data_IF_825266991500
#
_entry.id   IF_825266991500
#
_cell.length_a   1.000
_cell.length_b   1.000
_cell.length_c   1.000
_cell.angle_alpha   90.00
_cell.angle_beta   90.00
_cell.angle_gamma   90.00
#
_symmetry.space_group_name_H-M   'P 1'
#
loop_
_entity.id
_entity.type
_entity.pdbx_description
1 polymer ?
#
# COMPACT_ATOMS: atom_id res chain seq x y z
N UNK A 1 -7.69 -26.99 -3.23
CA UNK A 1 -6.13 -26.46 -1.97
C UNK A 1 -5.65 -24.92 -2.34
N UNK A 2 -6.43 -23.98 -2.22
CA UNK A 2 -5.86 -22.22 -2.26
C UNK A 2 -6.70 -22.00 -0.78
N UNK A 3 -5.38 -22.41 0.18
CA UNK A 3 -5.65 -22.19 1.96
C UNK A 3 -5.36 -20.08 1.42
N UNK A 4 -6.22 -19.84 1.67
CA UNK A 4 -6.03 -18.19 1.63
C UNK A 4 -5.74 -18.09 3.03
N UNK A 5 -4.62 -17.62 3.36
CA UNK A 5 -4.66 -17.68 4.94
C UNK A 5 -5.46 -15.99 5.97
N UNK A 6 -6.59 -16.51 6.59
CA UNK A 6 -7.21 -15.79 7.48
C UNK A 6 -6.46 -14.68 7.86
N UNK A 7 -6.09 -13.68 7.81
CA UNK A 7 -6.06 -12.62 8.75
C UNK A 7 -6.81 -11.85 9.65
N UNK A 8 -7.28 -12.33 10.54
CA UNK A 8 -7.90 -11.40 12.00
C UNK A 8 -6.47 -11.13 12.47
N UNK A 9 -6.10 -9.88 12.16
CA UNK A 9 -5.24 -9.13 13.60
C UNK A 9 -5.65 -7.65 13.59
N UNK A 10 -6.79 -7.30 14.44
CA UNK A 10 -6.69 -5.86 15.08
C UNK A 10 -6.28 -4.78 14.63
N UNK A 11 -7.27 -3.66 14.02
CA UNK A 11 -6.77 -3.04 13.27
C UNK A 11 -5.80 -2.68 11.85
N UNK A 12 -5.09 -3.40 11.82
CA UNK A 12 -4.29 -3.85 10.38
C UNK A 12 -4.96 -4.14 9.10
N UNK A 13 -5.24 -3.33 8.07
CA UNK A 13 -5.90 -4.37 6.96
C UNK A 13 -4.28 -4.57 6.26
N UNK A 14 -4.12 -5.57 5.48
CA UNK A 14 -3.15 -6.08 4.97
C UNK A 14 -3.30 -6.78 3.44
N UNK A 15 -3.23 -6.11 2.21
CA UNK A 15 -2.96 -6.42 1.07
C UNK A 15 -1.89 -6.83 0.46
N UNK A 16 -2.38 -8.21 -0.40
CA UNK A 16 -0.85 -8.77 -0.72
C UNK A 16 -1.23 -8.28 -2.35
N UNK A 17 -0.60 -7.60 -3.32
CA UNK A 17 -1.48 -7.63 -5.02
C UNK A 17 0.27 -8.49 -5.41
N UNK A 18 -0.22 -9.25 -6.56
CA UNK A 18 0.33 -9.53 -7.67
C UNK A 18 1.08 -8.99 -8.39
N UNK A 19 2.61 -8.92 -8.79
CA UNK A 19 3.18 -8.00 -9.46
C UNK A 19 3.03 -7.62 -10.40
N UNK A 20 2.00 -7.31 -11.04
CA UNK A 20 1.40 -6.65 -12.35
C UNK A 20 0.92 -5.45 -12.18
N UNK A 21 0.81 -4.86 -10.81
CA UNK A 21 0.14 -3.77 -9.84
C UNK A 21 1.47 -2.70 -9.79
N UNK A 22 1.19 -1.83 -9.81
CA UNK A 22 2.02 -0.55 -9.27
C UNK A 22 2.39 -0.77 -7.28
N UNK A 23 3.29 -0.46 -6.53
CA UNK A 23 3.13 -0.24 -5.23
C UNK A 23 2.76 1.28 -5.36
N UNK A 24 2.66 2.14 -6.18
CA UNK A 24 1.54 3.31 -5.27
C UNK A 24 0.27 3.06 -5.66
N UNK A 25 0.22 2.41 -6.68
CA UNK A 25 -1.15 1.87 -6.91
C UNK A 25 -2.44 0.95 -5.76
N UNK A 26 -1.22 -0.01 -5.36
CA UNK A 26 -1.64 -0.82 -4.18
C UNK A 26 -1.61 -0.18 -3.16
N UNK A 27 -1.18 0.95 -2.64
CA UNK A 27 -1.24 1.77 -1.54
C UNK A 27 -2.84 2.34 -1.50
N UNK A 28 -2.97 3.15 -2.60
CA UNK A 28 -4.23 3.99 -3.31
C UNK A 28 -5.37 2.80 -2.72
N UNK A 29 -5.41 1.52 -3.04
CA UNK A 29 -6.26 1.23 -3.02
C UNK A 29 -6.41 -0.30 -2.04
N UNK A 30 -5.68 -0.21 -1.58
CA UNK A 30 -5.77 -0.65 0.25
C UNK A 30 -6.27 0.70 1.35
N UNK A 31 -5.91 1.54 0.67
CA UNK A 31 -5.93 2.98 2.04
C UNK A 31 -7.70 3.21 1.31
N UNK A 32 -7.89 3.12 0.13
CA UNK A 32 -9.41 3.39 -0.48
C UNK A 32 -10.52 2.14 0.16
N UNK A 33 -10.25 0.69 0.67
CA UNK A 33 -10.52 0.18 1.47
C UNK A 33 -10.65 0.24 2.68
N UNK A 34 -9.98 0.83 3.34
CA UNK A 34 -9.85 1.28 4.78
C UNK A 34 -10.83 2.93 5.23
N UNK A 35 -11.12 3.54 4.21
CA UNK A 35 -11.59 4.68 4.56
C UNK A 35 -12.90 4.15 3.59
N UNK A 36 -13.58 3.13 2.89
CA UNK A 36 -14.73 2.45 2.35
C UNK A 36 -15.20 3.49 1.01
N UNK A 37 -14.20 3.62 0.78
CA UNK A 37 -14.11 4.44 -0.63
C UNK A 37 -13.56 4.48 -1.66
N UNK A 38 -14.00 5.17 -2.95
CA UNK A 38 -13.52 5.21 -4.16
C UNK A 38 -11.82 5.42 -4.06
N UNK A 39 -10.77 4.81 -4.73
CA UNK A 39 -9.22 5.21 -5.20
C UNK A 39 -9.53 7.39 -5.34
N UNK A 40 -10.15 7.64 -6.14
CA UNK A 40 -10.10 9.05 -6.92
C UNK A 40 -10.98 9.47 -5.78
N UNK A 41 -11.80 9.05 -4.37
CA UNK A 41 -12.37 10.51 -3.73
C UNK A 41 -11.65 10.35 -2.37
N UNK A 42 -9.94 10.05 -2.28
CA UNK A 42 -9.24 9.94 -1.35
C UNK A 42 -8.98 11.10 -1.36
N UNK A 43 -8.99 11.93 -0.22
CA UNK A 43 -8.49 13.31 -0.55
C UNK A 43 -7.78 13.82 1.37
N UNK A 44 -6.47 14.48 1.40
CA UNK A 44 -5.59 14.78 0.26
C UNK A 44 -5.45 13.51 -0.55
N UNK A 45 -4.69 13.95 -1.72
CA UNK A 45 -4.21 13.02 -2.71
C UNK A 45 -2.69 12.29 -2.47
N UNK A 46 -2.34 11.00 -2.62
CA UNK A 46 -1.34 10.53 -2.33
C UNK A 46 -0.12 11.48 -2.05
N UNK A 47 0.03 11.97 -3.73
CA UNK A 47 1.15 13.31 -3.91
C UNK A 47 1.80 14.25 -2.76
N UNK A 48 0.53 14.41 -2.20
CA UNK A 48 0.76 15.06 -0.68
C UNK A 48 1.48 14.75 0.20
N UNK A 49 1.17 13.42 0.50
CA UNK A 49 2.30 12.83 1.54
C UNK A 49 3.58 12.01 0.80
N UNK A 50 3.21 11.87 -0.55
CA UNK A 50 4.63 10.73 -1.06
C UNK A 50 4.55 10.74 -2.84
N UNK A 51 5.41 10.79 -3.19
CA UNK A 51 5.43 10.90 -4.84
C UNK A 51 5.12 9.59 -5.26
N UNK A 52 4.37 8.93 -5.83
CA UNK A 52 3.84 7.74 -6.42
C UNK A 52 5.16 7.36 -7.50
N UNK A 53 5.80 8.02 -8.30
CA UNK A 53 6.59 7.34 -9.47
C UNK A 53 7.50 7.48 -9.10
N UNK A 54 8.07 8.18 -7.53
CA UNK A 54 9.31 7.98 -6.79
C UNK A 54 9.08 6.21 -6.05
N UNK A 55 8.12 6.26 -5.14
CA UNK A 55 7.68 4.69 -4.64
C UNK A 55 7.86 3.49 -5.47
N UNK A 56 7.17 4.04 -6.69
CA UNK A 56 7.46 2.81 -8.04
C UNK A 56 8.55 2.28 -8.02
N UNK A 57 9.60 3.75 -8.59
CA UNK A 57 10.72 3.77 -8.67
C UNK A 57 11.55 2.89 -7.59
N UNK A 58 11.50 3.01 -6.65
CA UNK A 58 12.32 2.50 -5.31
C UNK A 58 11.92 1.11 -5.16
N UNK A 59 10.73 0.45 -5.21
CA UNK A 59 10.43 -0.79 -4.77
C UNK A 59 10.94 -1.53 -6.22
N UNK A 60 10.10 -0.81 -6.90
CA UNK A 60 10.12 -1.54 -8.39
C UNK A 60 12.22 -2.43 -8.90
N UNK A 61 12.83 -1.23 -8.00
CA UNK A 61 14.31 -0.84 -8.46
C UNK A 61 15.05 -2.62 -7.85
N UNK A 62 15.98 -2.87 -8.17
CA UNK A 62 16.72 -3.96 -7.67
C UNK A 62 17.61 -3.97 -6.62
N UNK A 63 17.93 -2.35 -6.31
CA UNK A 63 18.74 -2.26 -5.70
C UNK A 63 17.67 -1.57 -3.87
N UNK A 64 17.82 -1.29 -2.42
CA UNK A 64 17.27 -1.54 -1.81
C UNK A 64 17.20 0.22 -1.79
N UNK A 65 16.24 0.69 -1.28
CA UNK A 65 15.52 -0.60 -0.06
C UNK A 65 14.33 -1.12 -0.54
N UNK A 66 13.99 -1.97 0.42
CA UNK A 66 13.04 -2.85 0.38
C UNK A 66 11.39 -3.06 0.37
N UNK A 67 11.67 -1.59 1.55
CA UNK A 67 10.46 -1.08 2.58
C UNK A 67 9.88 0.35 2.40
N UNK A 68 8.92 0.49 1.89
CA UNK A 68 8.79 2.26 2.67
C UNK A 68 7.72 2.50 3.25
N UNK A 69 8.21 3.12 4.68
CA UNK A 69 6.58 3.45 5.46
C UNK A 69 6.64 5.30 6.06
N UNK A 70 5.27 5.29 5.68
CA UNK A 70 4.68 6.84 5.66
C UNK A 70 3.52 7.09 6.38
N UNK A 71 3.20 8.18 6.63
CA UNK A 71 1.78 8.55 6.80
C UNK A 71 1.16 8.97 5.81
N UNK A 72 -0.61 8.47 6.25
CA UNK A 72 -1.16 9.24 4.85
C UNK A 72 -2.73 8.84 5.36
N UNK A 73 -3.81 9.92 5.53
CA UNK A 73 -4.71 10.01 6.39
C UNK A 73 -4.97 9.58 7.75
N UNK A 74 -3.83 9.97 8.66
CA UNK A 74 -3.78 9.05 9.76
C UNK A 74 -3.43 7.64 10.21
N UNK A 75 -3.56 6.96 8.57
CA UNK A 75 -2.83 5.76 8.82
C UNK A 75 -1.61 5.34 8.88
N UNK A 76 -0.38 4.47 9.12
CA UNK A 76 0.23 4.14 9.09
C UNK A 76 0.51 3.39 7.99
N UNK A 77 1.26 3.65 6.87
CA UNK A 77 1.49 2.74 5.17
C UNK A 77 2.62 2.27 5.58
N UNK A 78 2.87 0.39 5.40
CA UNK A 78 3.85 0.18 4.87
C UNK A 78 3.52 -0.47 3.63
N UNK A 79 4.39 -0.10 2.64
CA UNK A 79 4.73 -0.74 1.53
C UNK A 79 5.64 -1.70 1.37
N UNK A 80 5.61 -3.24 1.04
CA UNK A 80 7.17 -4.23 0.92
C UNK A 80 7.17 -4.61 -0.59
N UNK A 81 8.63 -4.69 -1.00
CA UNK A 81 8.85 -4.98 -2.45
C UNK A 81 7.91 -6.45 -3.20
N UNK A 82 7.59 -6.86 -2.07
CA UNK A 82 6.88 -8.19 -2.62
C UNK A 82 5.38 -8.18 -2.70
N UNK A 83 5.18 -6.85 -2.88
CA UNK A 83 4.02 -6.24 -2.68
C UNK A 83 3.07 -6.46 -1.74
N UNK A 84 3.44 -6.69 -0.71
CA UNK A 84 2.91 -6.60 0.56
C UNK A 84 2.43 -4.80 0.99
N UNK A 85 1.40 -4.32 1.01
CA UNK A 85 0.73 -3.18 1.89
C UNK A 85 0.31 -3.48 3.31
N UNK A 86 0.58 -3.05 3.97
CA UNK A 86 -0.45 -2.89 5.77
C UNK A 86 -0.15 -1.59 5.95
N UNK A 87 -1.92 -1.27 6.43
CA UNK A 87 -2.27 -0.32 6.51
C UNK A 87 -2.92 0.03 8.33
N UNK A 88 -2.26 0.48 9.25
CA UNK A 88 -2.43 0.95 10.93
C UNK A 88 -3.14 1.76 10.90
#
# INVERSE_FOLDING_TARGET
MSDQPNLKKSDAVISQFEGAYRPSEAVIEAIAEVEETEPWNLQPPLYEALDPDALDSLLMGKSPPKRVVFGYLGHDVTVERDGRVVVE
#
